data_IF_998642001977
#
_entry.id   IF_998642001977
#
_cell.length_a   1.000
_cell.length_b   1.000
_cell.length_c   1.000
_cell.angle_alpha   90.00
_cell.angle_beta   90.00
_cell.angle_gamma   90.00
#
_symmetry.space_group_name_H-M   'P 1'
#
loop_
_entity.id
_entity.type
_entity.pdbx_description
1 polymer ?
#
# COMPACT_ATOMS: atom_id res chain seq x y z
N UNK A 1 16.20 14.06 -19.95
CA UNK A 1 15.53 13.91 -20.65
C UNK A 1 14.39 14.00 -19.92
N UNK A 2 13.41 14.42 -19.08
CA UNK A 2 11.83 14.16 -18.43
C UNK A 2 11.31 13.45 -19.14
N UNK A 3 10.92 13.30 -20.56
CA UNK A 3 10.40 12.29 -21.26
C UNK A 3 10.28 11.17 -20.99
N UNK A 4 11.21 10.95 -21.41
CA UNK A 4 11.96 9.58 -21.03
C UNK A 4 11.37 8.50 -20.08
N UNK A 5 11.61 9.34 -19.21
CA UNK A 5 10.95 8.53 -17.72
C UNK A 5 9.64 8.04 -17.78
N UNK A 6 8.85 9.38 -18.43
CA UNK A 6 7.27 9.53 -19.04
C UNK A 6 6.96 8.24 -19.57
N UNK A 7 8.01 7.99 -20.89
CA UNK A 7 7.76 7.18 -21.71
C UNK A 7 7.92 5.40 -20.55
N UNK A 8 8.54 5.21 -20.02
CA UNK A 8 9.19 4.43 -19.20
C UNK A 8 8.29 4.11 -18.29
N UNK A 9 7.54 4.94 -17.61
CA UNK A 9 6.07 4.77 -16.43
C UNK A 9 5.36 4.68 -17.43
N UNK A 10 4.53 4.81 -18.54
CA UNK A 10 3.35 4.36 -19.18
C UNK A 10 3.56 3.06 -19.67
N UNK A 11 4.70 2.58 -20.31
CA UNK A 11 4.97 1.11 -20.87
C UNK A 11 4.63 -0.12 -19.13
N UNK A 12 5.76 0.67 -18.17
CA UNK A 12 5.02 0.03 -16.78
C UNK A 12 3.97 -0.23 -16.49
N UNK A 13 3.17 1.37 -16.54
CA UNK A 13 1.73 0.85 -16.30
C UNK A 13 0.92 0.13 -17.14
N UNK A 14 1.04 0.25 -18.77
CA UNK A 14 0.08 -0.34 -19.47
C UNK A 14 0.94 -2.12 -19.42
N UNK A 15 2.02 -2.63 -19.18
CA UNK A 15 2.19 -3.96 -18.61
C UNK A 15 1.92 -4.60 -17.53
N UNK A 16 1.80 -3.68 -16.62
CA UNK A 16 1.33 -3.77 -15.11
C UNK A 16 -0.45 -4.07 -15.41
N UNK A 17 -1.01 -3.02 -16.04
CA UNK A 17 -2.79 -3.21 -16.48
C UNK A 17 -2.84 -4.57 -16.87
N UNK A 18 -1.96 -5.14 -17.86
CA UNK A 18 -2.47 -6.43 -18.79
C UNK A 18 -1.79 -7.57 -17.44
N UNK A 19 -1.26 -7.51 -16.84
CA UNK A 19 -0.79 -8.80 -16.22
C UNK A 19 -1.47 -8.76 -14.51
N UNK A 20 -1.63 -7.77 -14.09
CA UNK A 20 -2.31 -7.18 -12.90
C UNK A 20 -3.58 -6.82 -12.80
N UNK A 21 -4.25 -5.76 -13.79
CA UNK A 21 -5.28 -5.56 -13.60
C UNK A 21 -6.79 -6.09 -13.33
N UNK A 22 -7.11 -7.44 -14.37
CA UNK A 22 -7.81 -8.20 -14.08
C UNK A 22 -7.97 -8.38 -12.37
N UNK A 23 -7.11 -9.35 -11.55
CA UNK A 23 -7.01 -9.17 -10.14
C UNK A 23 -7.40 -8.13 -9.48
N UNK A 24 -6.83 -7.02 -9.60
CA UNK A 24 -6.79 -5.81 -8.86
C UNK A 24 -7.97 -5.33 -8.99
N UNK A 25 -8.86 -5.47 -9.68
CA UNK A 25 -10.36 -4.93 -10.10
C UNK A 25 -10.76 -6.39 -8.79
N UNK A 26 -10.86 -7.21 -8.80
CA UNK A 26 -11.24 -7.67 -8.09
C UNK A 26 -11.10 -7.71 -6.68
N UNK A 27 -10.00 -7.84 -6.34
CA UNK A 27 -9.55 -7.46 -4.93
C UNK A 27 -10.24 -6.14 -4.19
N UNK A 28 -10.20 -5.20 -5.10
CA UNK A 28 -10.57 -3.55 -4.88
C UNK A 28 -12.17 -3.96 -4.75
N UNK A 29 -12.69 -4.25 -5.38
CA UNK A 29 -14.44 -4.95 -5.61
C UNK A 29 -14.49 -5.52 -4.06
N UNK A 30 -13.83 -6.04 -3.95
CA UNK A 30 -14.13 -7.11 -2.27
C UNK A 30 -14.03 -6.06 -1.36
N UNK A 31 -12.58 -5.29 -1.25
CA UNK A 31 -12.00 -4.34 0.04
C UNK A 31 -13.31 -3.17 -0.47
N UNK A 32 -13.76 -2.85 -1.28
CA UNK A 32 -14.14 -0.84 -1.36
C UNK A 32 -15.42 -1.33 -1.60
N UNK A 33 -16.55 -2.43 -1.74
CA UNK A 33 -17.72 -2.31 -2.04
C UNK A 33 -18.67 -3.57 -0.88
N UNK A 34 -17.69 -4.27 -0.65
CA UNK A 34 -18.17 -5.48 0.83
C UNK A 34 -18.73 -4.18 2.08
N UNK A 35 -18.19 -3.47 2.74
CA UNK A 35 -18.39 -2.42 3.24
C UNK A 35 -17.70 -3.45 4.49
N UNK A 36 -18.58 -3.09 6.04
CA UNK A 36 -18.15 -2.90 7.21
C UNK A 36 -17.99 -4.89 7.38
N UNK A 37 -18.18 -5.71 6.68
CA UNK A 37 -18.40 -7.46 6.59
C UNK A 37 -16.47 -7.53 5.95
N UNK A 38 -16.08 -7.03 5.18
CA UNK A 38 -14.67 -6.95 4.61
C UNK A 38 -13.41 -7.73 5.51
N UNK A 39 -13.60 -7.25 7.12
CA UNK A 39 -12.60 -7.46 7.83
C UNK A 39 -11.48 -6.37 8.03
N UNK A 40 -11.61 -5.57 6.99
CA UNK A 40 -10.55 -4.19 6.77
C UNK A 40 -11.04 -3.29 6.92
N UNK A 41 -12.49 -3.03 6.86
CA UNK A 41 -13.07 -1.96 7.21
C UNK A 41 -12.93 -1.73 8.74
N UNK A 42 -12.15 -0.32 9.08
CA UNK A 42 -11.95 -0.05 10.15
C UNK A 42 -13.08 0.67 10.55
N UNK A 43 -13.99 0.28 11.15
CA UNK A 43 -15.56 1.46 12.14
C UNK A 43 -15.41 2.82 11.94
N UNK A 44 -15.87 3.56 11.00
CA UNK A 44 -15.75 4.78 10.54
C UNK A 44 -15.03 5.82 9.97
N UNK A 45 -14.44 4.16 8.56
CA UNK A 45 -13.62 5.03 7.79
C UNK A 45 -14.43 3.88 6.11
N UNK A 46 -13.98 5.00 5.45
CA UNK A 46 -14.19 4.31 4.11
C UNK A 46 -12.52 4.42 3.20
N UNK A 47 -12.47 3.19 2.90
CA UNK A 47 -11.24 2.72 1.18
C UNK A 47 -11.89 3.26 0.48
N UNK A 48 -11.06 4.37 -0.39
CA UNK A 48 -11.61 4.84 -1.78
C UNK A 48 -10.50 5.24 -2.96
N UNK A 49 -10.54 4.40 -4.03
CA UNK A 49 -9.19 4.04 -5.05
C UNK A 49 -8.79 5.53 -4.89
N UNK A 50 -7.80 5.66 -5.38
CA UNK A 50 -7.37 7.57 -5.59
C UNK A 50 -7.99 7.80 -6.45
N UNK A 51 -8.30 6.76 -8.02
CA UNK A 51 -8.99 7.06 -9.28
C UNK A 51 -10.52 7.57 -9.35
N UNK A 52 -11.28 7.37 -8.09
CA UNK A 52 -12.74 7.80 -8.06
C UNK A 52 -12.87 9.34 -6.76
N UNK A 53 -11.30 9.33 -7.04
CA UNK A 53 -11.22 11.20 -5.31
C UNK A 53 -10.98 11.91 -7.02
N UNK A 54 -11.49 13.29 -6.93
CA UNK A 54 -11.11 14.32 -7.55
C UNK A 54 -9.38 14.57 -6.87
N UNK A 55 -8.72 15.06 -8.12
CA UNK A 55 -7.38 15.19 -8.01
C UNK A 55 -7.44 16.79 -6.58
N UNK A 56 -8.01 17.77 -7.07
CA UNK A 56 -8.44 18.60 -6.00
C UNK A 56 -8.53 18.54 -4.69
N UNK A 57 -9.32 16.86 -4.13
CA UNK A 57 -9.17 17.12 -2.53
C UNK A 57 -8.02 16.12 -2.39
N UNK A 58 -7.24 15.52 -3.06
CA UNK A 58 -5.97 15.15 -2.51
C UNK A 58 -4.51 16.43 -2.37
N UNK A 59 -4.67 17.10 -3.16
CA UNK A 59 -4.29 18.23 -3.20
C UNK A 59 -4.52 19.39 -2.00
N UNK A 60 -5.18 19.44 -1.50
CA UNK A 60 -5.96 20.26 -0.40
C UNK A 60 -5.67 19.28 0.26
N UNK A 61 -5.93 17.70 0.75
CA UNK A 61 -5.29 16.82 1.76
C UNK A 61 -3.52 17.62 2.02
N UNK A 62 -2.99 17.39 1.19
CA UNK A 62 -1.42 17.77 1.26
C UNK A 62 -1.11 18.82 1.42
N UNK A 63 -1.87 19.91 1.18
CA UNK A 63 -1.65 20.83 1.39
C UNK A 63 -2.20 21.81 2.87
N UNK A 64 -2.92 20.72 3.27
CA UNK A 64 -3.22 21.15 4.94
C UNK A 64 -2.25 20.34 5.77
N UNK A 65 -1.72 19.40 5.45
CA UNK A 65 -0.07 18.91 6.05
C UNK A 65 0.65 19.67 6.68
N UNK A 66 1.12 19.39 7.93
CA UNK A 66 2.07 20.56 8.51
C UNK A 66 3.58 19.87 7.28
N UNK A 67 4.34 21.00 7.62
CA UNK A 67 5.43 21.25 6.74
C UNK A 67 6.16 19.51 7.38
N UNK A 68 6.71 19.17 8.80
CA UNK A 68 7.33 17.94 9.09
C UNK A 68 6.61 16.64 8.47
N UNK A 69 5.02 16.80 8.00
CA UNK A 69 4.97 15.68 7.91
C UNK A 69 5.56 14.97 6.62
N UNK A 70 6.19 16.13 5.60
CA UNK A 70 7.21 15.59 4.37
C UNK A 70 8.49 15.74 4.67
N UNK A 71 8.91 15.46 5.98
CA UNK A 71 10.16 15.25 6.18
C UNK A 71 10.63 14.32 5.83
N UNK A 72 9.97 12.76 5.96
CA UNK A 72 9.60 11.49 5.39
C UNK A 72 9.22 10.87 4.66
N UNK A 73 8.29 11.91 3.67
CA UNK A 73 7.45 11.47 2.60
C UNK A 73 7.31 12.52 1.57
N UNK A 74 8.22 11.87 0.40
CA UNK A 74 8.12 12.71 -0.88
C UNK A 74 7.97 12.03 -2.02
N UNK A 75 7.04 11.17 -1.82
CA UNK A 75 7.21 9.80 -3.35
C UNK A 75 6.54 10.36 -4.08
N UNK A 76 6.21 11.39 -4.79
CA UNK A 76 5.81 12.03 -5.99
C UNK A 76 5.31 13.95 -5.57
N UNK A 77 5.09 14.40 -6.73
CA UNK A 77 4.75 15.59 -6.74
C UNK A 77 3.40 15.75 -6.17
N UNK A 78 2.94 16.89 -5.40
CA UNK A 78 1.64 16.96 -4.79
C UNK A 78 0.15 17.75 -5.14
N UNK A 79 1.14 18.75 -6.72
CA UNK A 79 0.35 19.15 -7.22
C UNK A 79 -0.47 18.48 -8.47
N UNK A 80 -2.12 19.19 -8.59
CA UNK A 80 -3.01 18.18 -9.69
C UNK A 80 -2.32 17.71 -10.58
N UNK A 81 -1.27 17.99 -11.14
CA UNK A 81 -0.61 17.51 -12.81
C UNK A 81 -0.02 16.15 -12.31
N UNK A 82 0.60 16.33 -11.49
CA UNK A 82 1.53 15.18 -10.81
C UNK A 82 -0.35 13.96 -9.99
N UNK A 83 -0.99 14.53 -9.59
CA UNK A 83 -2.08 13.61 -8.73
C UNK A 83 -2.81 13.38 -10.10
N UNK A 84 -3.04 14.00 -10.89
CA UNK A 84 -3.95 13.14 -12.23
C UNK A 84 -3.04 12.05 -12.92
N UNK A 85 -1.53 12.82 -13.25
CA UNK A 85 -0.87 11.44 -13.46
C UNK A 85 -0.72 10.00 -12.70
N UNK A 86 -0.90 10.01 -11.56
CA UNK A 86 -0.84 9.05 -10.69
C UNK A 86 -2.05 8.34 -10.86
N UNK A 87 -3.35 9.11 -10.84
CA UNK A 87 -4.32 8.61 -10.80
C UNK A 87 -4.66 7.56 -12.02
N UNK A 88 -4.01 8.08 -13.27
CA UNK A 88 -4.01 7.46 -14.60
C UNK A 88 -3.17 6.62 -15.04
N UNK A 89 -2.16 5.99 -13.47
CA UNK A 89 -1.18 4.95 -13.98
C UNK A 89 -1.91 4.01 -13.22
N UNK A 90 -1.52 2.14 -13.87
CA UNK A 90 -2.36 1.54 -13.10
C UNK A 90 -1.15 0.81 -12.21
N UNK A 91 -0.21 1.01 -12.47
CA UNK A 91 1.44 0.45 -11.94
C UNK A 91 1.11 1.50 -10.52
N UNK A 92 0.19 2.41 -10.21
CA UNK A 92 0.10 3.11 -8.95
C UNK A 92 -1.20 3.02 -8.05
N UNK A 93 -1.10 2.22 -7.48
CA UNK A 93 -2.31 1.48 -6.48
C UNK A 93 -2.63 2.15 -5.23
N UNK A 94 -3.43 3.46 -5.54
CA UNK A 94 -3.26 4.42 -4.24
C UNK A 94 -5.01 4.42 -3.80
N UNK A 95 -4.96 4.28 -2.50
CA UNK A 95 -6.11 4.84 -1.48
C UNK A 95 -5.96 5.56 -0.97
N UNK A 96 -7.27 6.78 -0.39
CA UNK A 96 -7.73 7.48 0.47
C UNK A 96 -8.48 6.94 1.46
N UNK A 97 -7.98 7.18 2.42
CA UNK A 97 -8.99 6.56 3.87
C UNK A 97 -10.20 7.47 3.99
N UNK A 98 -11.04 7.90 3.86
CA UNK A 98 -11.86 8.82 4.38
C UNK A 98 -12.58 8.73 5.51
N UNK A 99 -13.37 9.59 6.66
CA UNK A 99 -13.78 9.52 7.92
C UNK A 99 -15.43 9.64 7.10
N UNK A 100 -15.78 8.18 7.42
CA UNK A 100 -17.23 8.02 6.85
C UNK A 100 -18.53 9.09 7.91
N UNK A 101 -18.13 9.40 8.99
CA UNK A 101 -18.66 10.72 9.27
C UNK A 101 -18.97 12.10 8.55
N UNK A 102 -17.74 12.44 8.37
CA UNK A 102 -17.46 13.81 7.92
C UNK A 102 -17.06 13.90 6.31
N UNK A 103 -16.65 12.98 5.84
CA UNK A 103 -16.12 12.66 4.64
C UNK A 103 -14.43 13.45 4.43
N UNK A 104 -14.51 13.81 5.27
CA UNK A 104 -12.62 14.57 5.17
C UNK A 104 -11.75 13.08 4.85
N UNK A 105 -10.65 13.43 3.98
CA UNK A 105 -8.99 12.31 3.99
C UNK A 105 -8.82 12.29 5.26
N UNK A 106 -8.87 11.32 5.87
CA UNK A 106 -8.13 10.82 7.39
C UNK A 106 -6.81 10.32 6.88
N UNK A 107 -6.49 9.71 5.64
CA UNK A 107 -4.95 9.31 5.45
C UNK A 107 -4.93 9.10 3.82
N UNK A 108 -3.56 8.79 3.44
CA UNK A 108 -3.31 8.12 1.83
C UNK A 108 -2.47 7.46 2.03
N UNK A 109 -2.17 6.21 0.98
CA UNK A 109 -1.61 5.09 0.95
C UNK A 109 -1.70 4.77 -0.43
N UNK A 110 -0.67 3.93 -0.96
CA UNK A 110 -0.04 3.36 -1.98
C UNK A 110 1.02 2.20 -2.12
N UNK A 111 0.85 1.55 -3.24
CA UNK A 111 1.72 0.69 -3.68
C UNK A 111 2.26 1.42 -4.87
N UNK A 112 3.38 1.83 -5.46
CA UNK A 112 3.89 2.36 -6.10
C UNK A 112 4.68 0.88 -6.77
N UNK A 113 4.02 0.23 -8.14
CA UNK A 113 4.38 -1.41 -8.59
C UNK A 113 4.89 -0.83 -9.93
N UNK A 114 5.37 -2.64 -9.81
CA UNK A 114 6.36 -2.26 -11.56
C UNK A 114 5.43 -3.84 -12.25
N UNK A 115 5.89 -3.93 -13.37
CA UNK A 115 5.53 -5.49 -14.17
C UNK A 115 5.64 -6.30 -13.39
N UNK A 116 7.13 -6.60 -13.18
CA UNK A 116 7.86 -7.66 -12.84
C UNK A 116 7.56 -7.73 -11.61
N UNK A 117 6.49 -7.43 -10.81
CA UNK A 117 5.97 -7.87 -9.67
C UNK A 117 6.81 -7.60 -8.59
N UNK A 118 7.06 -6.25 -8.32
CA UNK A 118 7.73 -5.54 -7.02
C UNK A 118 6.59 -4.66 -7.07
N UNK A 119 6.22 -4.35 -5.29
CA UNK A 119 5.72 -2.90 -5.09
C UNK A 119 6.31 -2.52 -3.90
N UNK A 120 6.64 -1.39 -3.88
CA UNK A 120 6.73 -0.26 -2.79
C UNK A 120 5.51 0.69 -1.75
N UNK A 121 5.85 0.44 -1.13
CA UNK A 121 4.32 0.68 -0.46
C UNK A 121 4.87 2.55 0.34
N UNK A 122 3.63 3.20 0.48
CA UNK A 122 3.97 4.59 1.31
C UNK A 122 2.33 4.51 1.70
N UNK A 123 2.67 5.43 3.05
CA UNK A 123 1.67 6.57 3.51
C UNK A 123 1.84 7.45 4.62
N UNK A 124 0.86 8.44 4.62
CA UNK A 124 0.76 9.20 5.00
C UNK A 124 -1.12 9.26 6.13
N UNK A 125 -0.45 9.30 7.50
CA UNK A 125 -2.04 9.86 8.29
C UNK A 125 -1.83 11.67 8.03
N UNK A 126 -3.17 11.82 7.96
CA UNK A 126 -3.90 13.04 8.28
C UNK A 126 -3.00 13.60 9.88
N UNK A 127 -2.61 14.51 10.13
CA UNK A 127 -1.91 14.80 11.51
C UNK A 127 -3.59 15.08 12.62
N UNK A 128 -4.39 15.18 12.62
CA UNK A 128 -5.35 15.32 13.02
C UNK A 128 -5.98 13.74 13.26
N UNK A 129 -5.61 13.26 12.26
CA UNK A 129 -6.25 11.89 13.50
C UNK A 129 -4.95 10.64 13.40
N UNK A 130 -3.92 11.10 13.41
CA UNK A 130 -2.82 10.06 14.20
C UNK A 130 -3.39 9.82 15.37
N UNK A 131 -2.48 8.60 16.13
CA UNK A 131 -2.81 7.96 17.16
C UNK A 131 -3.59 6.75 17.19
N UNK A 132 -5.03 6.74 15.86
CA UNK A 132 -6.58 6.10 15.56
C UNK A 132 -5.65 4.68 15.01
N UNK A 133 -4.49 3.74 14.99
CA UNK A 133 -4.03 3.17 14.24
C UNK A 133 -4.42 3.23 12.59
N UNK A 134 -4.29 4.15 12.31
CA UNK A 134 -5.07 4.45 10.65
C UNK A 134 -3.49 4.23 9.70
N UNK A 135 -1.95 4.19 10.34
CA UNK A 135 -1.16 3.71 10.29
C UNK A 135 -0.75 2.00 9.58
N UNK A 136 -1.48 1.52 11.07
CA UNK A 136 -1.17 -0.05 10.40
C UNK A 136 -2.36 -0.82 10.10
N UNK A 137 -3.32 -0.53 9.37
CA UNK A 137 -4.61 -0.34 9.00
C UNK A 137 -4.37 -0.31 7.47
N UNK A 138 -3.74 0.85 7.27
CA UNK A 138 -3.30 1.37 5.68
C UNK A 138 -2.00 0.38 5.19
N UNK A 139 -0.85 0.16 6.41
CA UNK A 139 -0.56 -1.37 5.87
C UNK A 139 -1.21 -2.66 5.02
N UNK A 140 -2.05 -3.17 6.19
CA UNK A 140 -2.79 -4.57 6.18
C UNK A 140 -3.63 -3.81 5.02
N UNK A 141 -4.00 -3.12 4.77
CA UNK A 141 -4.66 -2.94 3.32
C UNK A 141 -4.00 -3.25 2.45
N UNK A 142 -2.36 -2.54 2.22
CA UNK A 142 -1.74 -2.70 1.25
C UNK A 142 -0.74 -3.38 0.83
N UNK A 143 -0.92 -4.10 2.24
CA UNK A 143 -0.60 -5.65 1.94
C UNK A 143 -1.37 -6.81 1.52
N UNK A 144 -2.83 -6.59 1.99
CA UNK A 144 -3.75 -7.69 1.25
C UNK A 144 -3.37 -7.45 -0.29
N UNK A 145 -4.28 -5.92 -0.82
CA UNK A 145 -3.90 -6.16 -2.27
C UNK A 145 -2.62 -6.58 -3.25
N UNK A 146 -1.60 -6.20 -2.48
CA UNK A 146 -0.26 -6.44 -2.87
C UNK A 146 0.13 -8.01 -3.08
N UNK A 147 -0.62 -8.55 -2.19
CA UNK A 147 -0.29 -10.23 -2.17
C UNK A 147 -0.92 -10.97 -3.17
N UNK A 148 -2.37 -10.55 -2.70
CA UNK A 148 -3.68 -11.24 -3.69
C UNK A 148 -3.27 -10.90 -5.30
N UNK A 149 -2.85 -10.18 -5.12
CA UNK A 149 -2.70 -9.53 -7.22
C UNK A 149 -0.88 -10.32 -7.17
N UNK A 150 -0.20 -10.54 -6.35
CA UNK A 150 1.03 -11.57 -6.71
C UNK A 150 2.25 -10.78 -6.53
N UNK A 151 2.21 -9.36 -5.68
CA UNK A 151 3.67 -8.76 -5.74
C UNK A 151 4.36 -9.20 -4.73
N UNK A 152 5.39 -8.45 -4.31
CA UNK A 152 6.33 -8.90 -3.46
C UNK A 152 6.63 -7.26 -3.39
N UNK A 153 6.69 -7.25 -1.74
CA UNK A 153 6.35 -5.43 -1.23
C UNK A 153 7.66 -5.32 -0.42
N UNK A 154 7.96 -3.68 -0.84
CA UNK A 154 8.99 -3.87 -0.13
C UNK A 154 8.92 -2.11 0.66
N UNK A 155 9.20 -1.34 1.29
CA UNK A 155 9.31 -0.03 2.24
C UNK A 155 10.97 0.50 2.48
N UNK A 156 10.95 1.75 2.66
CA UNK A 156 12.07 2.40 2.67
C UNK A 156 11.31 3.22 4.37
N UNK A 157 11.97 2.93 5.82
CA UNK A 157 11.69 3.85 6.86
C UNK A 157 12.82 3.80 7.43
N UNK A 158 12.86 5.39 7.89
CA UNK A 158 13.73 5.42 8.80
C UNK A 158 12.93 5.47 10.28
N UNK A 159 14.43 4.71 11.18
CA UNK A 159 14.25 4.56 12.41
C UNK A 159 14.13 5.81 13.31
N UNK A 160 13.84 7.18 12.63
CA UNK A 160 14.23 8.03 13.53
C UNK A 160 12.81 8.66 13.00
N UNK A 161 11.87 8.18 12.05
CA UNK A 161 10.57 8.06 12.11
C UNK A 161 9.64 7.16 12.82
N UNK A 162 9.78 7.16 14.44
CA UNK A 162 9.08 5.93 14.92
C UNK A 162 7.67 5.82 15.14
N UNK A 163 6.76 6.55 14.12
CA UNK A 163 5.64 6.11 14.55
C UNK A 163 5.07 5.56 13.14
N UNK A 164 6.01 5.84 11.66
CA UNK A 164 5.79 5.22 10.87
C UNK A 164 6.73 3.43 10.96
N UNK A 165 7.94 3.51 11.63
CA UNK A 165 8.61 2.26 11.82
C UNK A 165 7.38 1.56 13.09
N UNK A 166 7.07 1.83 14.34
CA UNK A 166 6.15 1.07 14.79
C UNK A 166 4.83 0.17 14.33
N UNK A 167 4.39 1.27 13.28
CA UNK A 167 3.41 0.40 12.09
C UNK A 167 3.49 0.12 11.23
N UNK A 168 4.91 0.07 10.83
CA UNK A 168 5.62 -1.52 9.53
C UNK A 168 5.39 -2.31 10.50
N UNK A 169 6.39 -2.65 11.30
CA UNK A 169 6.88 -3.91 12.55
C UNK A 169 5.12 -4.32 12.79
N UNK A 170 4.42 -3.73 13.01
CA UNK A 170 3.04 -3.97 14.06
C UNK A 170 1.89 -4.42 12.83
N UNK A 171 2.14 -4.35 11.65
CA UNK A 171 1.49 -4.53 10.43
C UNK A 171 1.30 -6.07 10.07
N UNK A 172 2.84 -6.71 9.80
CA UNK A 172 3.46 -7.99 9.57
C UNK A 172 4.53 -8.10 9.23
N UNK A 173 5.16 -9.25 9.49
CA UNK A 173 6.32 -9.99 9.27
C UNK A 173 7.46 -9.26 8.11
N UNK A 174 8.59 -8.79 8.56
CA UNK A 174 9.65 -8.27 7.12
C UNK A 174 10.77 -8.94 7.65
N UNK A 175 11.39 -8.52 6.41
CA UNK A 175 12.87 -8.93 6.16
C UNK A 175 13.61 -7.53 6.53
N UNK A 176 14.75 -7.90 6.95
CA UNK A 176 15.52 -6.60 6.51
C UNK A 176 16.18 -6.88 5.52
N UNK A 177 16.34 -6.20 4.04
CA UNK A 177 17.03 -6.88 3.36
C UNK A 177 18.67 -5.82 3.31
N UNK A 178 18.42 -4.35 3.20
CA UNK A 178 19.60 -3.84 4.02
C UNK A 178 19.15 -2.37 4.91
N UNK A 179 20.43 -2.13 5.58
CA UNK A 179 20.23 -0.73 6.30
C UNK A 179 20.52 0.38 5.02
N UNK A 180 20.30 1.36 5.31
CA UNK A 180 20.58 2.39 4.58
C UNK A 180 21.11 3.85 4.75
N UNK A 181 21.90 4.30 4.72
CA UNK A 181 22.25 5.71 4.90
C UNK A 181 21.14 6.23 5.77
N UNK A 182 21.47 7.48 6.56
CA UNK A 182 20.36 8.27 7.65
C UNK A 182 19.33 7.63 8.30
N UNK A 183 20.25 6.27 8.82
CA UNK A 183 19.07 5.31 10.19
C UNK A 183 17.98 5.14 9.14
N UNK A 184 17.92 4.68 7.82
CA UNK A 184 17.23 4.20 7.23
C UNK A 184 17.05 2.31 6.72
N UNK A 185 16.20 1.67 7.18
CA UNK A 185 15.84 0.55 6.76
C UNK A 185 15.48 0.30 5.37
N UNK A 186 15.71 -0.83 4.60
CA UNK A 186 15.10 -1.14 3.43
C UNK A 186 14.72 -2.88 3.76
N UNK A 187 13.24 -2.83 3.64
CA UNK A 187 12.36 -3.77 4.10
C UNK A 187 12.03 -4.54 2.97
N UNK A 188 11.61 -5.88 3.21
CA UNK A 188 10.71 -7.26 2.47
C UNK A 188 9.92 -7.15 3.38
N UNK A 189 8.83 -7.46 3.17
CA UNK A 189 7.56 -7.40 3.87
C UNK A 189 6.75 -9.09 3.16
N UNK A 190 6.71 -9.66 4.64
CA UNK A 190 6.71 -10.78 4.18
C UNK A 190 5.18 -11.40 4.21
N UNK A 191 4.50 -12.44 3.20
CA UNK A 191 3.44 -12.65 3.43
C UNK A 191 3.10 -14.21 4.06
N UNK A 192 2.80 -13.70 5.56
CA UNK A 192 2.37 -14.36 6.57
C UNK A 192 1.45 -15.80 6.21
N UNK A 193 0.37 -15.01 5.31
CA UNK A 193 -0.58 -15.90 4.66
C UNK A 193 -0.38 -17.90 4.00
N UNK A 194 0.78 -17.17 3.29
CA UNK A 194 1.40 -18.09 2.25
C UNK A 194 2.39 -18.84 3.23
N UNK A 195 3.07 -18.62 3.99
CA UNK A 195 3.81 -19.59 5.04
C UNK A 195 2.81 -20.85 5.74
N UNK A 196 1.70 -19.83 6.05
CA UNK A 196 0.73 -21.16 6.91
C UNK A 196 0.18 -22.42 5.98
N UNK A 197 -0.09 -21.57 5.23
CA UNK A 197 -0.60 -23.15 3.58
C UNK A 197 0.43 -23.58 3.56
N UNK A 198 1.82 -23.64 3.47
CA UNK A 198 2.95 -24.21 3.07
C UNK A 198 3.31 -25.75 4.04
N UNK A 199 3.08 -24.82 5.68
CA UNK A 199 3.20 -25.55 6.72
C UNK A 199 2.01 -26.28 6.80
N UNK A 200 0.65 -26.30 6.78
CA UNK A 200 -0.64 -26.85 6.46
C UNK A 200 0.06 -28.52 5.65
N UNK A 201 0.11 -27.97 4.19
CA UNK A 201 0.25 -29.16 3.64
C UNK A 201 1.65 -29.83 3.63
N UNK A 202 2.71 -29.55 4.44
CA UNK A 202 3.73 -30.18 4.50
C UNK A 202 3.13 -30.85 5.68
N UNK A 203 2.37 -30.61 6.17
CA UNK A 203 1.85 -31.68 7.73
C UNK A 203 0.48 -32.60 7.05
N UNK A 204 -0.03 -32.23 6.43
CA UNK A 204 -1.13 -32.99 5.66
C UNK A 204 -0.58 -34.05 4.42
N UNK A 205 1.15 -33.74 3.95
CA UNK A 205 1.62 -34.76 2.99
C UNK A 205 2.67 -35.30 3.41
N UNK A 206 2.52 -35.64 4.76
CA UNK A 206 3.32 -36.33 5.17
C UNK A 206 3.01 -37.97 6.07
N UNK A 207 3.08 -39.14 5.41
CA UNK A 207 2.97 -40.42 5.82
C UNK A 207 2.50 -41.10 6.08
N UNK A 208 1.40 -41.93 4.58
CA UNK A 208 1.29 -43.38 4.82
C UNK A 208 2.96 -44.54 5.14
N UNK A 209 2.81 -44.65 6.74
CA UNK A 209 3.82 -45.44 7.15
C UNK A 209 3.40 -46.85 6.55
N UNK A 210 3.32 -47.39 5.73
CA UNK A 210 3.38 -49.09 5.33
C UNK A 210 3.74 -49.94 6.82
N UNK A 211 3.20 -50.60 7.37
CA UNK A 211 3.57 -51.47 8.31
C UNK A 211 3.37 -53.01 7.92
N UNK A 212 4.11 -52.94 7.42
CA UNK A 212 3.95 -54.48 7.05
C UNK A 212 5.90 -55.37 7.82
#
# INVERSE_FOLDING_TARGET
MPWVWDLVEMINSLLFRIRYGGRLRCVENEICHMGSQCGFCYEGYDVVPIREIKAESLVEFFANQPAEAFTFFKPHGFDRKSINKLQKNWAFIGYVIKDAVNGKIAGYCFNRSFFHGKGFRGRMVDVNYRGRGLGTMMNRLLNKVGFEIGLRLFETVSKDNIASYRSAISASAFKVIKELPHNELYLEIINDMKQSGEIQRNMTGGGEINLK
#
